data_IF_986680596758
#
_entry.id   IF_986680596758
#
_cell.length_a   1.000
_cell.length_b   1.000
_cell.length_c   1.000
_cell.angle_alpha   90.00
_cell.angle_beta   90.00
_cell.angle_gamma   90.00
#
_symmetry.space_group_name_H-M   'P 1'
#
loop_
_entity.id
_entity.type
_entity.pdbx_description
1 polymer ?
#
# COMPACT_ATOMS: atom_id res chain seq x y z
N UNK A 1 -6.27 0.27 -1.20
CA UNK A 1 -5.80 -0.49 0.05
C UNK A 1 -6.56 -1.69 0.46
N UNK A 2 -7.48 -0.96 1.17
CA UNK A 2 -8.60 -1.99 1.63
C UNK A 2 -9.13 -3.05 0.36
N UNK A 3 -9.50 -2.33 -0.90
CA UNK A 3 -9.94 -3.81 -1.84
C UNK A 3 -8.52 -4.59 -2.48
N UNK A 4 -7.23 -4.14 -2.19
CA UNK A 4 -6.23 -5.10 -2.67
C UNK A 4 -5.99 -5.99 -1.48
N UNK A 5 -5.89 -5.27 -0.01
CA UNK A 5 -5.79 -6.59 0.98
C UNK A 5 -6.86 -7.88 1.08
N UNK A 6 -7.97 -7.35 0.95
CA UNK A 6 -9.27 -8.16 0.80
C UNK A 6 -9.29 -9.00 -0.47
N UNK A 7 -8.91 -8.57 -1.66
CA UNK A 7 -9.15 -9.77 -2.97
C UNK A 7 -7.87 -9.52 -4.21
N UNK A 8 -6.61 -9.07 -3.42
CA UNK A 8 -5.70 -8.53 -4.65
C UNK A 8 -5.80 -7.84 -5.57
N UNK A 9 -5.22 -8.36 -6.55
CA UNK A 9 -5.00 -7.67 -7.97
C UNK A 9 -6.79 -8.26 -8.48
N UNK A 10 -8.03 -7.39 -8.57
CA UNK A 10 -8.91 -7.66 -8.55
C UNK A 10 -9.47 -6.83 -10.12
N UNK A 11 -10.54 -6.82 -10.82
CA UNK A 11 -11.15 -6.20 -11.65
C UNK A 11 -11.49 -4.62 -11.48
N UNK A 12 -12.18 -4.92 -10.46
CA UNK A 12 -12.77 -3.64 -9.38
C UNK A 12 -11.89 -2.60 -8.96
N UNK A 13 -10.28 -2.86 -8.39
CA UNK A 13 -9.10 -2.53 -8.08
C UNK A 13 -8.81 -1.81 -9.37
N UNK A 14 -8.45 -2.29 -10.63
CA UNK A 14 -8.11 -1.82 -11.36
C UNK A 14 -9.32 -0.38 -12.38
N UNK A 15 -10.07 -0.94 -12.30
CA UNK A 15 -11.33 0.05 -12.83
C UNK A 15 -10.97 1.05 -12.04
N UNK A 16 -10.98 0.93 -10.44
CA UNK A 16 -11.37 2.49 -9.81
C UNK A 16 -9.84 3.19 -10.33
N UNK A 17 -8.89 2.30 -9.93
CA UNK A 17 -7.36 2.66 -10.64
C UNK A 17 -7.12 3.47 -12.09
N UNK A 18 -7.24 2.74 -13.27
CA UNK A 18 -8.00 3.67 -14.47
C UNK A 18 -8.53 4.92 -14.21
N UNK A 19 -9.51 4.97 -13.16
CA UNK A 19 -10.61 6.08 -13.37
C UNK A 19 -9.90 7.05 -12.87
N UNK A 20 -8.99 6.76 -11.58
CA UNK A 20 -8.36 8.02 -10.93
C UNK A 20 -7.52 8.70 -11.79
N UNK A 21 -6.70 7.55 -12.57
CA UNK A 21 -5.79 7.65 -13.19
C UNK A 21 -5.67 8.01 -14.84
N UNK A 22 -7.02 8.40 -14.99
CA UNK A 22 -7.32 8.41 -16.57
C UNK A 22 -6.58 10.00 -17.20
N UNK A 23 -6.29 11.35 -16.06
CA UNK A 23 -5.69 12.17 -17.09
C UNK A 23 -3.97 12.33 -16.38
N UNK A 24 -3.64 11.09 -15.99
CA UNK A 24 -2.16 11.15 -16.20
C UNK A 24 -1.32 10.76 -17.23
N UNK A 25 -1.09 11.57 -17.96
CA UNK A 25 -0.46 11.79 -19.52
C UNK A 25 0.56 10.69 -19.40
N UNK A 26 0.99 10.31 -20.50
CA UNK A 26 2.23 9.38 -20.22
C UNK A 26 3.67 10.33 -22.04
N UNK A 27 4.24 10.79 -21.04
CA UNK A 27 5.26 10.93 -22.04
C UNK A 27 6.21 10.48 -22.52
N UNK A 28 6.32 10.49 -23.56
CA UNK A 28 7.67 9.61 -24.25
C UNK A 28 8.93 10.58 -24.11
N UNK A 29 10.16 10.04 -23.65
CA UNK A 29 11.46 10.75 -22.98
C UNK A 29 12.74 10.17 -24.19
N UNK A 30 13.51 10.28 -24.38
CA UNK A 30 14.48 9.67 -25.11
C UNK A 30 16.09 10.01 -23.95
N UNK A 31 16.23 8.92 -23.45
CA UNK A 31 17.40 8.55 -22.44
C UNK A 31 18.69 8.00 -23.05
N UNK A 32 19.65 8.29 -22.51
CA UNK A 32 20.64 7.28 -22.63
C UNK A 32 21.25 6.24 -21.73
N UNK A 33 20.92 4.81 -21.95
CA UNK A 33 20.95 3.93 -20.91
C UNK A 33 22.33 2.88 -21.67
N UNK A 34 22.94 2.74 -20.92
CA UNK A 34 24.18 1.67 -21.27
C UNK A 34 24.68 2.43 -22.45
N UNK A 35 24.91 3.38 -22.85
CA UNK A 35 25.08 4.25 -24.20
C UNK A 35 24.48 3.77 -25.46
N UNK A 36 23.26 3.66 -25.35
CA UNK A 36 21.80 3.45 -26.51
C UNK A 36 20.81 4.53 -26.09
N UNK A 37 20.27 5.34 -27.01
CA UNK A 37 19.29 5.89 -27.31
C UNK A 37 17.94 5.39 -27.37
N UNK A 38 17.37 5.11 -26.04
CA UNK A 38 16.30 4.11 -25.45
C UNK A 38 14.69 5.29 -25.58
N UNK A 39 13.74 5.33 -26.18
CA UNK A 39 12.27 5.31 -25.82
C UNK A 39 12.06 5.38 -24.56
N UNK A 40 11.86 6.12 -23.75
CA UNK A 40 11.16 5.20 -22.52
C UNK A 40 10.03 6.42 -22.00
N UNK A 41 9.03 5.68 -21.62
CA UNK A 41 7.86 5.84 -21.64
C UNK A 41 7.85 6.68 -19.56
N UNK A 42 7.35 7.98 -19.52
CA UNK A 42 6.95 8.19 -18.42
C UNK A 42 6.02 8.37 -17.77
N UNK A 43 5.07 8.57 -16.87
CA UNK A 43 4.21 9.50 -16.13
C UNK A 43 4.32 10.49 -16.01
N UNK A 44 3.62 11.44 -16.70
CA UNK A 44 3.47 12.97 -16.52
C UNK A 44 2.99 13.31 -15.16
N UNK A 45 4.01 13.76 -14.45
CA UNK A 45 2.67 14.14 -13.29
C UNK A 45 3.48 15.77 -12.77
N UNK A 46 2.09 16.87 -12.67
CA UNK A 46 2.78 18.10 -12.74
C UNK A 46 3.23 18.12 -11.64
N UNK A 47 4.15 19.20 -11.11
CA UNK A 47 4.32 19.84 -10.22
C UNK A 47 3.84 19.59 -8.86
N UNK A 48 2.15 20.04 -9.05
CA UNK A 48 1.05 19.50 -7.59
C UNK A 48 0.60 18.73 -8.62
N UNK A 49 0.61 17.64 -8.64
CA UNK A 49 -0.68 16.47 -9.08
C UNK A 49 -1.81 16.27 -7.87
N UNK A 50 -3.04 16.10 -8.39
CA UNK A 50 -4.05 15.75 -7.16
C UNK A 50 -3.50 14.85 -6.41
N UNK A 51 -3.52 14.75 -4.71
CA UNK A 51 -3.12 13.95 -3.72
C UNK A 51 -3.77 12.54 -4.15
N UNK A 52 -4.44 11.94 -4.74
CA UNK A 52 -5.43 10.84 -5.15
C UNK A 52 -4.52 10.40 -6.24
N UNK A 53 -4.32 11.17 -7.29
CA UNK A 53 -3.65 10.57 -8.40
C UNK A 53 -2.62 10.29 -7.51
N UNK A 54 -1.90 10.94 -7.52
CA UNK A 54 -0.32 10.75 -7.06
C UNK A 54 -0.40 9.40 -6.13
N UNK A 55 -1.50 9.11 -5.11
CA UNK A 55 -1.69 7.94 -4.68
C UNK A 55 -1.42 7.03 -5.00
N UNK A 56 -2.83 7.00 -6.08
CA UNK A 56 -3.07 5.73 -6.84
C UNK A 56 -1.65 5.65 -8.47
N UNK A 57 -0.85 6.03 -8.58
CA UNK A 57 -0.06 5.78 -9.43
C UNK A 57 0.93 5.59 -8.37
N UNK A 58 1.84 5.99 -7.36
CA UNK A 58 2.81 5.43 -6.51
C UNK A 58 1.84 4.19 -5.65
N UNK A 59 1.11 3.48 -5.60
CA UNK A 59 0.47 2.20 -5.41
C UNK A 59 0.39 1.26 -6.53
N UNK A 60 0.30 2.02 -7.49
CA UNK A 60 0.57 1.19 -8.92
C UNK A 60 1.87 0.55 -8.99
N UNK A 61 2.70 1.54 -8.97
CA UNK A 61 3.99 1.17 -9.16
C UNK A 61 4.63 0.11 -8.19
N UNK A 62 4.35 0.76 -6.68
CA UNK A 62 5.17 -0.17 -6.01
C UNK A 62 3.73 -1.69 -5.98
N UNK A 63 2.41 -2.04 -5.99
CA UNK A 63 2.37 -2.98 -6.57
C UNK A 63 2.80 -3.69 -7.50
N UNK A 64 3.13 -3.26 -8.97
CA UNK A 64 4.27 -3.87 -10.10
C UNK A 64 5.36 -4.15 -9.45
N UNK A 65 6.04 -3.93 -8.61
CA UNK A 65 7.38 -4.02 -8.06
C UNK A 65 7.54 -5.20 -7.13
N UNK A 66 6.32 -5.76 -6.58
CA UNK A 66 5.74 -6.51 -5.70
C UNK A 66 6.40 -5.72 -4.24
N UNK A 67 6.17 -4.78 -4.18
CA UNK A 67 6.53 -4.01 -3.07
C UNK A 67 5.46 -4.13 -1.68
N UNK A 68 4.80 -5.05 -2.03
CA UNK A 68 3.30 -4.94 -1.22
C UNK A 68 3.44 -6.29 -0.55
N UNK A 69 4.03 -7.02 -1.08
CA UNK A 69 4.30 -8.88 -0.43
C UNK A 69 4.54 -8.90 0.94
N UNK A 70 3.73 -9.69 1.20
CA UNK A 70 3.46 -9.15 3.24
C UNK A 70 2.73 -8.12 3.76
N UNK A 71 2.02 -7.42 2.85
CA UNK A 71 1.18 -7.07 3.27
C UNK A 71 0.61 -7.22 4.12
N UNK A 72 -0.41 -6.39 5.17
CA UNK A 72 -1.02 -7.09 6.37
C UNK A 72 -1.81 -5.96 7.56
N UNK A 73 -2.78 -5.89 7.53
CA UNK A 73 -3.54 -5.05 9.14
C UNK A 73 -2.96 -5.48 10.21
N UNK A 74 -2.76 -5.01 11.37
CA UNK A 74 -2.71 -4.74 12.49
C UNK A 74 -4.01 -5.29 13.20
N UNK A 75 -3.63 -6.07 14.32
CA UNK A 75 -3.93 -6.80 14.95
C UNK A 75 -4.48 -6.43 16.28
N UNK A 76 -3.99 -4.78 16.22
CA UNK A 76 -4.74 -3.87 17.92
C UNK A 76 -5.81 -3.30 17.36
N UNK A 77 -6.82 -3.71 18.33
CA UNK A 77 -8.15 -3.40 18.02
C UNK A 77 -8.00 -1.75 17.69
N UNK A 78 -7.53 -0.75 18.25
CA UNK A 78 -7.60 0.57 17.86
C UNK A 78 -6.40 0.87 16.56
N UNK A 79 -6.55 0.22 15.87
CA UNK A 79 -4.84 0.31 15.04
C UNK A 79 -5.53 0.00 13.36
N UNK A 80 -6.49 0.82 12.49
CA UNK A 80 -6.51 0.84 11.38
C UNK A 80 -4.97 0.58 10.28
N UNK A 81 -3.83 0.54 10.78
CA UNK A 81 -2.67 1.01 9.62
C UNK A 81 -2.18 -1.06 9.20
N UNK A 82 -2.06 -0.66 7.90
CA UNK A 82 -1.48 -1.34 7.24
C UNK A 82 0.26 -1.36 7.57
N UNK A 83 0.94 -2.47 7.30
CA UNK A 83 2.68 -2.53 7.57
C UNK A 83 2.96 -4.09 6.55
N UNK A 84 3.75 -3.54 5.64
CA UNK A 84 4.51 -4.98 5.48
C UNK A 84 5.31 -5.38 6.83
N UNK A 85 5.49 -6.52 7.04
CA UNK A 85 6.34 -7.46 7.79
C UNK A 85 6.54 -9.21 7.71
N UNK A 86 6.90 -9.67 8.22
CA UNK A 86 7.65 -10.94 8.42
C UNK A 86 6.34 -11.83 8.61
N UNK A 87 6.77 -13.22 8.28
CA UNK A 87 5.57 -13.54 7.75
C UNK A 87 4.03 -14.36 8.99
N UNK A 88 5.37 -14.10 10.45
CA UNK A 88 4.37 -14.17 11.87
C UNK A 88 4.24 -13.01 12.09
N UNK A 89 4.92 -12.07 11.55
CA UNK A 89 4.02 -10.58 12.21
C UNK A 89 2.64 -10.32 12.26
N UNK A 90 2.09 -9.81 13.02
CA UNK A 90 0.31 -9.78 13.97
C UNK A 90 0.59 -8.40 13.88
N UNK A 91 1.60 -7.35 14.68
CA UNK A 91 1.16 -6.01 14.55
C UNK A 91 1.62 -5.26 13.86
N UNK A 92 1.78 -3.88 13.55
CA UNK A 92 2.83 -2.84 12.83
C UNK A 92 3.55 -2.01 13.78
N UNK A 93 3.92 -2.37 15.18
CA UNK A 93 4.65 -1.57 15.76
C UNK A 93 4.88 -2.70 17.46
N UNK A 94 5.69 -2.46 18.44
CA UNK A 94 5.81 -2.78 19.55
C UNK A 94 4.99 -2.54 20.43
N UNK A 95 4.79 -1.20 20.46
CA UNK A 95 3.79 -0.42 21.07
C UNK A 95 2.26 -0.94 20.65
N UNK A 96 2.16 -1.17 19.97
CA UNK A 96 0.45 -2.12 19.01
C UNK A 96 0.37 -3.35 19.59
N UNK A 97 1.58 -4.20 20.17
CA UNK A 97 1.31 -5.91 20.22
C UNK A 97 1.73 -5.62 21.91
N UNK A 98 2.09 -4.13 22.50
CA UNK A 98 2.27 -4.59 23.71
C UNK A 98 0.45 -4.22 24.30
N UNK A 99 0.55 -3.47 23.63
CA UNK A 99 -0.95 -2.93 23.98
C UNK A 99 -2.03 -3.95 23.78
N UNK A 100 -2.02 -4.68 23.10
CA UNK A 100 -2.98 -5.57 22.48
C UNK A 100 -2.84 -6.95 23.86
N UNK A 101 -1.51 -6.98 24.24
CA UNK A 101 -1.51 -7.91 25.36
C UNK A 101 -1.68 -7.44 26.70
N UNK A 102 -1.55 -6.06 27.21
CA UNK A 102 -2.13 -5.90 28.25
C UNK A 102 -3.67 -6.03 28.03
N UNK A 103 -4.33 -5.53 27.17
CA UNK A 103 -5.87 -5.43 26.92
C UNK A 103 -6.45 -7.19 27.04
N UNK A 104 -5.89 -7.57 26.28
CA UNK A 104 -6.18 -9.25 26.78
C UNK A 104 -6.28 -9.10 28.02
N UNK A 105 -4.81 -9.35 28.44
CA UNK A 105 -4.88 -9.69 30.04
C UNK A 105 -6.01 -9.24 31.28
N UNK A 106 -6.07 -7.81 30.50
CA UNK A 106 -7.06 -7.14 31.67
C UNK A 106 -8.47 -7.34 31.40
N UNK A 107 -8.89 -8.28 29.90
CA UNK A 107 -10.58 -8.75 29.74
C UNK A 107 -10.29 -10.29 30.13
N UNK A 108 -9.24 -10.88 30.45
CA UNK A 108 -9.24 -12.16 30.88
C UNK A 108 -9.35 -12.10 32.31
N UNK A 109 -8.52 -11.25 32.99
CA UNK A 109 -8.96 -11.12 34.58
C UNK A 109 -10.40 -10.62 35.27
N UNK A 110 -10.84 -9.54 34.09
CA UNK A 110 -12.51 -9.74 34.11
C UNK A 110 -13.32 -10.59 34.10
N UNK A 111 -13.20 -11.66 33.49
CA UNK A 111 -13.69 -12.70 33.54
C UNK A 111 -13.56 -14.01 34.12
N UNK A 112 -12.95 -13.59 35.27
CA UNK A 112 -12.94 -15.16 36.18
C UNK A 112 -13.25 -14.28 37.36
N UNK A 113 -14.11 -13.38 37.81
CA UNK A 113 -14.97 -12.78 38.82
C UNK A 113 -16.46 -12.45 38.06
#
# INVERSE_FOLDING_TARGET
MEEYYDNGVSDNLLIKLNEILVNVNIQCLFENIENRLVAVHVAYMPYNPPPLAFGAYMFSNVTSLCGLEGLKRCKSNDCLKFFIGRRNAKWCSNSCGSKYRVNKLRKNKRAVY
#
